data_IF_373367272939
#
_entry.id   IF_373367272939
#
_cell.length_a   1.000
_cell.length_b   1.000
_cell.length_c   1.000
_cell.angle_alpha   90.00
_cell.angle_beta   90.00
_cell.angle_gamma   90.00
#
_symmetry.space_group_name_H-M   'P 1'
#
loop_
_entity.id
_entity.type
_entity.pdbx_description
1 polymer ?
#
# COMPACT_ATOMS: atom_id res chain seq x y z
N UNK A 1 7.83 -2.87 8.30
CA UNK A 1 7.25 -2.86 7.24
C UNK A 1 5.70 -2.39 7.30
N UNK A 2 5.03 -1.61 6.05
CA UNK A 2 3.60 -0.91 6.13
C UNK A 2 2.73 -2.11 6.33
N UNK A 3 1.66 -2.29 7.08
CA UNK A 3 0.55 -3.42 7.11
C UNK A 3 -0.50 -2.69 5.87
N UNK A 4 -0.09 -3.02 4.92
CA UNK A 4 -1.13 -2.34 3.72
C UNK A 4 -2.22 -3.77 3.41
N UNK A 5 -3.29 -3.32 3.61
CA UNK A 5 -4.34 -4.00 3.01
C UNK A 5 -4.64 -4.20 1.48
N UNK A 6 -4.83 -5.81 1.33
CA UNK A 6 -5.52 -5.87 0.05
C UNK A 6 -6.71 -5.19 -0.36
N UNK A 7 -7.20 -4.76 0.74
CA UNK A 7 -8.75 -3.93 0.63
C UNK A 7 -7.79 -2.01 -0.31
N UNK A 8 -6.69 -1.97 0.35
CA UNK A 8 -6.22 -0.83 0.22
C UNK A 8 -5.63 -1.03 -1.46
N UNK A 9 -4.98 -1.72 -1.75
CA UNK A 9 -4.74 -2.45 -3.31
C UNK A 9 -5.52 -2.37 -3.86
N UNK A 10 -6.60 -3.02 -3.53
CA UNK A 10 -8.17 -2.74 -4.35
C UNK A 10 -8.46 -1.28 -4.51
N UNK A 11 -8.57 -0.42 -3.95
CA UNK A 11 -9.37 0.81 -3.90
C UNK A 11 -8.30 1.62 -4.53
N UNK A 12 -6.89 1.47 -5.04
CA UNK A 12 -5.99 2.51 -5.67
C UNK A 12 -6.15 1.58 -6.74
N UNK A 13 -6.48 0.68 -7.44
CA UNK A 13 -6.59 0.14 -8.10
C UNK A 13 -5.17 -0.55 -8.84
N UNK A 14 -4.42 -0.85 -7.84
CA UNK A 14 -3.30 -2.27 -7.84
C UNK A 14 -3.64 -3.84 -8.39
N UNK A 15 -4.99 -4.10 -7.68
CA UNK A 15 -5.68 -5.28 -7.81
C UNK A 15 -6.94 -4.94 -8.32
N UNK A 16 -7.99 -5.63 -9.27
CA UNK A 16 -9.40 -5.19 -9.47
C UNK A 16 -10.00 -6.58 -10.00
N UNK A 17 -11.50 -5.86 -9.68
CA UNK A 17 -12.17 -7.48 -9.77
C UNK A 17 -11.63 -8.06 -11.16
N UNK A 18 -11.92 -9.52 -10.97
CA UNK A 18 -11.63 -10.30 -12.24
C UNK A 18 -10.24 -10.60 -12.33
N UNK A 19 -9.29 -9.74 -11.88
CA UNK A 19 -7.83 -10.20 -12.14
C UNK A 19 -7.67 -11.84 -10.86
N UNK A 20 -7.03 -12.64 -11.67
CA UNK A 20 -6.56 -13.64 -11.19
C UNK A 20 -5.23 -13.75 -9.74
N UNK A 21 -5.76 -14.35 -9.01
CA UNK A 21 -4.95 -14.43 -7.81
C UNK A 21 -4.20 -15.96 -8.24
N UNK A 22 -3.01 -15.63 -8.96
CA UNK A 22 -2.29 -16.73 -8.95
C UNK A 22 -1.13 -17.31 -7.87
N UNK A 23 -1.29 -17.91 -7.31
CA UNK A 23 -0.64 -18.89 -6.02
C UNK A 23 0.47 -19.98 -6.92
N UNK A 24 1.62 -19.33 -6.29
CA UNK A 24 2.54 -20.55 -7.08
C UNK A 24 3.75 -20.82 -5.69
N UNK A 25 4.19 -22.36 -5.70
CA UNK A 25 4.94 -22.34 -5.04
C UNK A 25 5.71 -23.66 -5.20
N UNK A 26 6.70 -24.11 -4.83
CA UNK A 26 7.52 -25.11 -4.93
C UNK A 26 8.02 -25.83 -3.58
N UNK A 27 7.47 -27.38 -3.80
CA UNK A 27 7.39 -28.37 -2.44
C UNK A 27 7.98 -29.65 -3.05
N UNK A 28 9.13 -29.89 -2.31
CA UNK A 28 10.14 -31.25 -2.81
C UNK A 28 10.42 -31.09 -4.21
N UNK A 29 10.88 -30.32 -4.96
CA UNK A 29 10.98 -29.89 -6.56
C UNK A 29 10.06 -29.73 -7.38
N UNK A 30 8.55 -30.00 -6.61
CA UNK A 30 7.52 -30.05 -7.72
C UNK A 30 7.04 -28.27 -7.73
N UNK A 31 6.67 -27.73 -8.60
CA UNK A 31 6.12 -26.64 -9.15
C UNK A 31 4.46 -26.58 -8.86
N UNK A 32 4.26 -26.36 -8.26
CA UNK A 32 2.26 -26.28 -7.72
C UNK A 32 1.94 -24.72 -8.49
N UNK A 33 1.54 -24.86 -9.05
CA UNK A 33 0.22 -23.42 -9.66
C UNK A 33 -1.39 -23.56 -9.39
N UNK A 34 -1.97 -22.73 -8.93
CA UNK A 34 -3.46 -22.41 -8.98
C UNK A 34 -3.81 -20.83 -9.01
N UNK A 35 -4.88 -20.63 -9.57
CA UNK A 35 -5.46 -19.94 -10.04
C UNK A 35 -6.85 -19.36 -9.52
N UNK A 36 -6.66 -18.30 -8.94
CA UNK A 36 -8.45 -17.71 -8.39
C UNK A 36 -8.43 -16.62 -8.65
N UNK A 37 -9.45 -16.73 -9.45
CA UNK A 37 -10.34 -15.21 -9.75
C UNK A 37 -11.04 -14.54 -9.11
N UNK A 38 -10.59 -13.36 -8.38
CA UNK A 38 -10.86 -12.07 -7.42
C UNK A 38 -12.22 -12.14 -8.15
N UNK A 39 -12.96 -12.05 -7.28
CA UNK A 39 -14.57 -12.11 -7.75
C UNK A 39 -15.10 -10.14 -6.98
N UNK A 40 -14.24 -10.48 -5.55
CA UNK A 40 -14.78 -9.33 -4.87
C UNK A 40 -13.73 -9.19 -3.45
N UNK A 41 -13.33 -8.34 -3.13
CA UNK A 41 -12.75 -7.64 -1.84
C UNK A 41 -13.34 -6.74 -0.97
N UNK A 42 -13.81 -7.23 0.45
CA UNK A 42 -14.29 -6.40 1.34
C UNK A 42 -12.88 -6.10 2.27
N UNK A 43 -13.12 -5.14 3.20
CA UNK A 43 -12.55 -4.59 4.35
C UNK A 43 -11.96 -5.43 5.20
N UNK A 44 -12.06 -6.68 5.23
CA UNK A 44 -11.32 -8.06 6.00
C UNK A 44 -11.36 -9.01 5.56
N UNK A 45 -12.07 -9.31 4.07
CA UNK A 45 -12.83 -10.34 3.53
C UNK A 45 -12.25 -10.30 1.84
N UNK A 46 -12.64 -11.14 1.61
CA UNK A 46 -11.62 -11.43 -0.39
C UNK A 46 -12.84 -13.00 -0.76
N UNK A 47 -13.87 -12.42 -1.58
CA UNK A 47 -14.27 -13.34 -2.36
C UNK A 47 -13.45 -14.12 -3.65
N UNK A 48 -13.15 -14.97 -3.63
CA UNK A 48 -12.68 -16.05 -4.83
C UNK A 48 -13.20 -16.70 -5.23
N UNK A 49 -13.14 -17.00 -6.91
CA UNK A 49 -13.55 -17.99 -7.64
C UNK A 49 -12.72 -19.30 -7.75
N UNK A 50 -12.43 -20.59 -7.79
CA UNK A 50 -11.74 -21.34 -7.55
C UNK A 50 -11.86 -22.16 -9.41
N UNK A 51 -10.69 -21.74 -10.49
CA UNK A 51 -11.03 -21.80 -11.72
C UNK A 51 -10.67 -23.38 -12.01
N UNK A 52 -9.52 -24.17 -11.02
CA UNK A 52 -9.97 -26.16 -10.69
C UNK A 52 -10.50 -26.53 -10.37
N UNK A 53 -11.03 -25.68 -9.36
CA UNK A 53 -12.33 -26.92 -8.85
C UNK A 53 -13.70 -26.31 -9.09
N UNK A 54 -14.34 -26.45 -10.46
CA UNK A 54 -15.77 -26.47 -10.76
C UNK A 54 -16.23 -25.24 -10.27
N UNK A 55 -15.68 -23.97 -10.10
CA UNK A 55 -15.73 -23.06 -10.25
C UNK A 55 -16.60 -22.96 -8.52
N UNK A 56 -16.16 -23.12 -7.83
CA UNK A 56 -16.30 -22.63 -6.21
C UNK A 56 -16.15 -21.68 -5.88
N UNK A 57 -16.96 -20.82 -5.41
CA UNK A 57 -16.89 -19.36 -4.37
C UNK A 57 -16.21 -19.84 -3.27
N UNK A 58 -15.28 -19.25 -3.10
CA UNK A 58 -14.61 -18.76 -1.56
C UNK A 58 -14.61 -17.87 -0.81
N UNK A 59 -15.13 -17.24 0.12
CA UNK A 59 -14.98 -16.19 0.87
C UNK A 59 -14.04 -17.13 1.87
N UNK A 60 -12.63 -15.49 1.93
CA UNK A 60 -10.91 -15.59 2.96
C UNK A 60 -11.43 -14.69 3.84
N UNK A 61 -10.82 -14.94 5.04
CA UNK A 61 -10.04 -13.45 5.97
C UNK A 61 -8.90 -13.10 5.70
N UNK A 62 -7.99 -14.04 5.08
CA UNK A 62 -6.72 -13.82 4.66
C UNK A 62 -6.07 -14.76 3.48
N UNK A 63 -5.36 -14.33 3.10
CA UNK A 63 -4.33 -15.35 2.08
C UNK A 63 -3.87 -16.69 2.66
N UNK A 64 -3.59 -16.37 3.88
CA UNK A 64 -2.83 -17.68 4.93
C UNK A 64 -4.58 -19.14 4.55
N UNK A 65 -5.25 -17.79 4.95
CA UNK A 65 -6.86 -18.66 4.98
C UNK A 65 -7.26 -19.81 3.57
N UNK A 66 -6.62 -19.23 2.13
CA UNK A 66 -6.67 -19.36 0.98
C UNK A 66 -5.71 -20.47 0.78
N UNK A 67 -4.36 -20.26 1.23
CA UNK A 67 -3.24 -21.17 1.51
C UNK A 67 -3.12 -22.39 1.63
N UNK A 68 -3.99 -22.56 2.91
CA UNK A 68 -4.46 -23.48 4.17
C UNK A 68 -5.66 -24.36 3.26
N UNK A 69 -6.81 -23.87 2.70
CA UNK A 69 -7.69 -23.95 1.33
C UNK A 69 -6.94 -25.53 0.52
N UNK A 70 -6.70 -24.34 -0.29
CA UNK A 70 -5.47 -25.05 -1.45
C UNK A 70 -4.62 -26.36 -1.32
N UNK A 71 -4.03 -26.08 -0.41
CA UNK A 71 -3.03 -27.09 0.52
C UNK A 71 -3.88 -28.21 1.14
N UNK A 72 -5.20 -27.94 1.61
CA UNK A 72 -5.90 -28.98 2.52
C UNK A 72 -6.96 -29.84 1.01
N UNK A 73 -7.18 -28.58 0.31
CA UNK A 73 -8.15 -29.36 -1.32
C UNK A 73 -7.51 -30.33 -2.39
N UNK A 74 -6.32 -30.39 -2.26
CA UNK A 74 -5.41 -31.48 -3.16
C UNK A 74 -4.62 -32.96 -1.99
N UNK A 75 -4.94 -33.64 -2.53
CA UNK A 75 -4.56 -35.07 -1.54
C UNK A 75 -2.92 -34.99 -2.30
N UNK A 76 -2.22 -34.17 -3.04
CA UNK A 76 -0.52 -34.42 -3.12
C UNK A 76 0.10 -33.18 -1.70
N UNK A 77 -1.15 -32.84 -1.46
CA UNK A 77 -0.72 -31.45 0.22
C UNK A 77 -1.31 -31.60 1.67
N UNK A 78 -2.19 -32.78 1.53
CA UNK A 78 -2.69 -33.46 3.23
C UNK A 78 -1.94 -32.98 4.27
N UNK A 79 -0.73 -33.29 3.96
CA UNK A 79 0.67 -33.81 5.15
C UNK A 79 1.62 -32.73 4.57
N UNK A 80 1.35 -31.51 3.91
CA UNK A 80 2.40 -30.23 4.11
C UNK A 80 1.87 -29.51 5.29
N UNK A 81 3.33 -29.43 5.55
CA UNK A 81 3.17 -28.34 7.20
C UNK A 81 3.00 -26.76 6.98
N UNK A 82 2.20 -25.87 6.80
CA UNK A 82 2.22 -24.62 6.36
C UNK A 82 4.22 -23.73 6.42
N UNK A 83 4.34 -22.87 5.93
CA UNK A 83 5.96 -22.79 5.63
C UNK A 83 5.87 -21.41 7.13
N UNK A 84 6.65 -21.09 7.60
CA UNK A 84 6.97 -19.67 8.45
C UNK A 84 7.31 -18.59 7.66
N UNK A 85 7.27 -18.84 6.41
CA UNK A 85 7.47 -17.59 4.95
C UNK A 85 6.34 -16.60 4.93
N UNK A 86 6.40 -15.71 4.72
CA UNK A 86 5.36 -14.97 4.66
C UNK A 86 4.56 -15.43 2.69
N UNK A 87 3.21 -16.06 3.32
CA UNK A 87 2.38 -16.18 2.22
C UNK A 87 2.00 -15.08 1.21
N UNK A 88 2.28 -14.19 1.23
CA UNK A 88 2.13 -12.60 0.02
C UNK A 88 3.48 -12.97 -0.79
N UNK A 89 4.47 -13.83 -0.87
CA UNK A 89 5.28 -13.68 -1.74
C UNK A 89 4.89 -14.78 -2.88
N UNK A 90 4.11 -15.74 -2.41
CA UNK A 90 3.58 -16.92 -3.29
C UNK A 90 2.29 -16.24 -4.21
N UNK A 91 1.68 -15.56 -3.65
CA UNK A 91 0.39 -15.07 -4.33
C UNK A 91 0.79 -13.95 -5.53
N UNK A 92 0.85 -14.10 -7.00
CA UNK A 92 0.57 -12.90 -8.08
C UNK A 92 -0.54 -12.27 -8.14
N UNK A 93 -0.18 -11.41 -9.07
CA UNK A 93 -1.43 -10.88 -9.68
C UNK A 93 -1.43 -11.46 -11.32
N UNK A 94 -2.44 -12.32 -11.73
CA UNK A 94 -2.25 -11.83 -13.77
C UNK A 94 -3.36 -11.49 -13.87
N UNK A 95 -3.39 -10.39 -14.62
CA UNK A 95 -4.58 -9.46 -15.47
C UNK A 95 -3.96 -10.08 -16.83
N UNK A 96 -5.15 -10.24 -17.84
CA UNK A 96 -5.32 -10.48 -18.93
C UNK A 96 -4.16 -11.78 -19.99
N UNK A 97 -3.72 -12.57 -18.85
CA UNK A 97 -2.67 -13.38 -19.26
C UNK A 97 -1.12 -12.65 -18.82
N UNK A 98 -1.29 -11.45 -18.25
CA UNK A 98 0.14 -10.53 -17.72
C UNK A 98 0.26 -10.40 -16.21
N UNK A 99 1.45 -11.33 -15.88
CA UNK A 99 1.80 -11.08 -14.40
C UNK A 99 1.90 -9.93 -13.97
N UNK A 100 1.53 -8.85 -13.05
CA UNK A 100 1.41 -8.13 -12.51
C UNK A 100 2.61 -7.36 -11.50
N UNK A 101 3.04 -8.41 -10.46
CA UNK A 101 3.99 -8.76 -9.87
C UNK A 101 3.30 -9.33 -8.51
N UNK A 102 4.22 -10.21 -7.45
CA UNK A 102 3.76 -10.24 -6.11
C UNK A 102 2.95 -9.71 -5.43
N UNK A 103 1.83 -10.13 -4.45
CA UNK A 103 1.26 -8.83 -3.36
C UNK A 103 2.46 -8.49 -2.84
N UNK A 104 3.67 -9.10 -2.43
CA UNK A 104 4.76 -8.06 -1.75
C UNK A 104 5.06 -7.04 -2.25
N UNK A 105 5.33 -7.35 -3.73
CA UNK A 105 5.98 -6.65 -4.84
C UNK A 105 4.45 -4.88 -4.96
N UNK A 106 3.48 -5.57 -5.09
CA UNK A 106 2.60 -4.36 -5.09
C UNK A 106 2.44 -3.91 -3.96
N UNK A 107 2.57 -3.84 -2.64
CA UNK A 107 2.47 -3.25 -1.44
C UNK A 107 4.00 -2.40 -1.27
N UNK A 108 4.43 -2.75 -2.08
CA UNK A 108 6.43 -1.59 -2.00
C UNK A 108 6.00 -1.14 -3.12
N UNK A 109 5.27 -1.22 -3.61
CA UNK A 109 4.94 0.10 -4.91
C UNK A 109 4.03 0.19 -4.77
N UNK A 110 2.76 0.39 -4.00
CA UNK A 110 2.04 1.15 -3.25
C UNK A 110 2.13 2.30 -2.10
N UNK A 111 3.11 1.66 -1.44
CA UNK A 111 4.12 2.84 -0.30
C UNK A 111 4.71 3.05 -1.11
N UNK A 112 5.52 3.24 -2.55
CA UNK A 112 5.99 4.01 -3.27
C UNK A 112 5.22 4.82 -3.83
N UNK A 113 4.27 4.79 -4.80
CA UNK A 113 3.40 5.89 -5.01
C UNK A 113 2.57 6.64 -3.67
N UNK A 114 1.98 5.72 -3.14
CA UNK A 114 1.36 7.17 -2.05
C UNK A 114 1.72 7.57 -0.71
N UNK A 115 3.38 7.44 -0.55
CA UNK A 115 3.74 7.94 0.47
C UNK A 115 4.77 9.11 0.04
N UNK A 116 4.44 10.36 0.84
CA UNK A 116 5.33 11.26 1.02
C UNK A 116 6.83 11.47 0.51
N UNK A 117 7.37 12.07 -0.44
CA UNK A 117 8.50 12.21 -0.72
C UNK A 117 9.51 12.78 0.03
N UNK A 118 10.42 12.84 0.12
CA UNK A 118 11.56 13.81 0.67
C UNK A 118 11.24 15.34 -0.42
N UNK A 119 11.68 16.57 0.55
CA UNK A 119 11.82 17.56 -0.06
C UNK A 119 13.01 17.73 -1.09
N UNK A 120 13.49 17.52 -0.69
CA UNK A 120 15.50 17.39 -1.41
C UNK A 120 15.74 18.52 -1.38
N UNK A 121 16.57 19.20 -2.59
CA UNK A 121 16.92 20.22 -2.90
C UNK A 121 15.72 21.22 -3.40
N UNK A 122 14.34 21.11 -3.79
CA UNK A 122 13.71 21.64 -4.26
C UNK A 122 12.99 22.98 -3.60
N UNK A 123 12.85 24.06 -4.42
CA UNK A 123 12.92 25.36 -4.11
C UNK A 123 11.63 25.41 -3.07
N UNK A 124 11.83 25.91 -2.08
CA UNK A 124 10.12 26.58 -1.29
C UNK A 124 10.05 28.12 -1.76
N UNK A 125 8.84 28.59 -2.57
CA UNK A 125 8.76 29.70 -2.21
C UNK A 125 6.92 30.12 -1.37
N UNK A 126 6.70 31.10 -0.49
CA UNK A 126 5.86 31.64 -0.04
C UNK A 126 4.13 31.42 -0.56
N UNK A 127 2.95 31.07 -0.34
CA UNK A 127 2.34 31.63 -0.66
C UNK A 127 1.90 32.98 -0.24
N UNK A 128 1.82 33.89 -1.27
CA UNK A 128 1.58 35.11 -0.97
C UNK A 128 -0.21 35.80 -0.97
N UNK A 129 -0.75 34.98 -1.36
CA UNK A 129 -2.22 35.05 -1.32
C UNK A 129 -2.81 34.90 0.31
N UNK A 130 -3.33 35.69 1.12
CA UNK A 130 -3.74 35.56 2.24
C UNK A 130 -5.06 34.66 2.79
N UNK A 131 -6.01 34.63 1.78
CA UNK A 131 -7.01 33.97 1.47
C UNK A 131 -6.96 32.35 1.30
N UNK A 132 -5.57 31.95 0.25
CA UNK A 132 -4.65 30.45 0.00
C UNK A 132 -4.09 30.31 1.26
N UNK A 133 -3.35 31.24 2.45
CA UNK A 133 -2.87 30.79 3.57
C UNK A 133 -3.84 30.23 4.35
N UNK A 134 -4.92 31.33 4.58
CA UNK A 134 -5.91 31.23 5.97
C UNK A 134 -6.29 29.62 5.63
N UNK A 135 -7.11 29.36 4.37
CA UNK A 135 -7.12 28.06 4.06
C UNK A 135 -6.67 27.33 4.32
N UNK A 136 -5.11 27.25 4.14
CA UNK A 136 -4.23 26.43 4.32
C UNK A 136 -4.07 26.25 5.94
N UNK A 137 -3.79 27.32 6.81
CA UNK A 137 -3.86 26.93 8.68
C UNK A 137 -5.42 25.87 8.88
N UNK A 138 -6.14 25.59 8.13
CA UNK A 138 -7.54 24.60 8.34
C UNK A 138 -6.88 23.34 7.66
N UNK A 139 -6.08 23.26 6.77
CA UNK A 139 -5.77 21.94 6.25
C UNK A 139 -4.52 21.18 6.96
N UNK A 140 -3.09 22.14 7.45
CA UNK A 140 -2.41 22.07 8.59
C UNK A 140 -2.72 21.68 9.72
N UNK A 141 -3.97 21.99 10.09
CA UNK A 141 -4.99 21.86 11.92
C UNK A 141 -5.00 20.09 11.76
N UNK A 142 -5.62 20.53 10.17
CA UNK A 142 -6.40 18.81 10.47
C UNK A 142 -5.49 17.46 9.81
N UNK A 143 -4.22 17.93 9.30
CA UNK A 143 -3.50 17.26 9.16
C UNK A 143 -2.47 16.79 10.56
N UNK A 144 -2.22 17.92 11.00
CA UNK A 144 -1.80 17.74 13.03
C UNK A 144 -2.71 16.97 13.30
N UNK A 145 -3.98 17.04 13.76
CA UNK A 145 -4.83 15.80 14.01
C UNK A 145 -4.95 14.37 13.58
N UNK A 146 -4.66 13.72 12.26
CA UNK A 146 -4.68 13.02 11.62
C UNK A 146 -3.42 12.27 12.02
N UNK A 147 -2.35 13.51 12.05
CA UNK A 147 -1.10 12.09 11.98
C UNK A 147 -0.08 12.54 13.81
N UNK A 148 -0.86 13.27 14.32
CA UNK A 148 -0.37 13.50 15.78
C UNK A 148 0.36 12.04 16.29
N UNK A 149 0.25 10.83 16.00
CA UNK A 149 1.21 9.69 16.57
C UNK A 149 2.37 9.85 15.37
N UNK A 150 2.64 10.89 14.72
CA UNK A 150 3.90 11.07 14.26
C UNK A 150 5.02 11.72 14.70
N UNK A 151 6.03 11.81 15.15
CA UNK A 151 7.10 12.61 15.69
C UNK A 151 7.62 13.44 14.81
N UNK A 152 6.42 15.07 14.20
CA UNK A 152 7.27 16.05 13.71
C UNK A 152 7.38 17.51 14.32
N UNK A 153 8.17 17.86 14.15
CA UNK A 153 8.77 19.56 14.07
C UNK A 153 7.79 20.97 14.07
N UNK A 154 7.43 20.51 12.89
CA UNK A 154 6.65 21.92 12.10
C UNK A 154 5.79 21.64 10.59
N UNK A 155 4.60 21.75 10.33
CA UNK A 155 4.08 21.90 9.16
C UNK A 155 4.01 23.23 8.63
N UNK A 156 3.91 23.25 7.22
CA UNK A 156 4.20 24.45 6.54
C UNK A 156 3.49 24.63 4.92
N UNK A 157 2.79 25.71 4.21
CA UNK A 157 2.64 25.64 3.39
C UNK A 157 3.44 25.96 2.42
N UNK A 158 3.96 25.53 1.38
CA UNK A 158 4.66 26.45 0.14
C UNK A 158 4.17 25.86 -1.36
N UNK A 159 4.69 26.63 -2.02
CA UNK A 159 4.81 26.19 -3.21
C UNK A 159 6.15 25.76 -3.67
N UNK A 160 6.05 24.54 -4.01
CA UNK A 160 7.34 23.47 -4.76
C UNK A 160 7.04 23.13 -6.20
N UNK A 161 7.61 23.37 -7.00
CA UNK A 161 7.52 23.25 -8.49
C UNK A 161 6.08 23.55 -8.99
N UNK A 162 6.23 25.16 -8.68
CA UNK A 162 4.73 25.88 -8.52
C UNK A 162 3.82 25.52 -8.63
N UNK A 163 3.75 24.59 -7.10
CA UNK A 163 2.21 24.35 -6.84
C UNK A 163 2.40 23.76 -5.42
N UNK A 164 1.17 24.66 -4.73
CA UNK A 164 0.88 24.57 -3.41
C UNK A 164 0.87 23.33 -2.97
N UNK A 165 1.22 23.06 -2.17
CA UNK A 165 2.44 21.70 -1.11
C UNK A 165 1.90 21.91 0.21
N UNK A 166 2.19 20.86 1.44
CA UNK A 166 2.35 20.44 2.43
C UNK A 166 3.90 20.29 2.61
N UNK A 167 4.51 21.09 3.59
CA UNK A 167 6.35 20.37 3.74
C UNK A 167 5.66 20.11 5.29
N UNK A 168 6.27 18.84 5.77
CA UNK A 168 6.14 18.52 7.55
C UNK A 168 7.79 18.29 7.57
N UNK A 169 8.30 18.82 8.65
CA UNK A 169 9.02 19.11 9.04
C UNK A 169 9.45 17.89 10.20
N UNK A 170 10.54 16.48 10.20
CA UNK A 170 10.34 15.37 10.83
C UNK A 170 11.41 15.97 12.07
N UNK A 171 11.11 14.94 13.22
CA UNK A 171 11.74 15.45 14.29
C UNK A 171 12.84 13.94 14.32
N UNK A 172 12.71 13.08 13.43
CA UNK A 172 14.14 12.30 13.74
C UNK A 172 14.30 12.22 12.46
N UNK A 173 15.93 11.51 12.42
CA UNK A 173 16.57 11.18 10.97
C UNK A 173 15.84 9.86 10.45
N UNK A 174 16.27 9.69 9.38
CA UNK A 174 15.23 8.81 8.54
C UNK A 174 15.63 6.94 8.96
N UNK A 175 15.97 7.05 10.24
CA UNK A 175 15.39 5.48 11.24
C UNK A 175 14.21 5.04 10.88
N UNK A 176 13.43 5.85 11.30
CA UNK A 176 12.33 5.51 11.47
C UNK A 176 10.71 5.63 10.10
N UNK A 177 10.86 4.33 9.71
CA UNK A 177 9.86 4.49 8.01
C UNK A 177 8.37 5.17 8.32
N UNK A 178 8.56 6.48 8.59
CA UNK A 178 7.47 7.51 8.36
C UNK A 178 6.56 7.23 7.39
N UNK A 179 5.85 6.58 7.46
CA UNK A 179 4.30 6.58 6.02
C UNK A 179 3.59 8.17 6.29
N UNK A 180 4.05 9.28 5.91
CA UNK A 180 3.02 9.87 5.31
C UNK A 180 2.22 9.71 4.18
N UNK A 181 0.99 10.48 4.03
CA UNK A 181 0.61 10.22 3.09
C UNK A 181 1.34 11.07 1.79
N UNK A 182 1.18 10.58 0.54
CA UNK A 182 1.77 11.46 -0.81
C UNK A 182 0.84 12.94 -1.10
N UNK A 183 -0.11 13.05 -0.99
CA UNK A 183 -1.11 13.61 -0.88
C UNK A 183 -2.24 13.81 0.22
N UNK A 184 -2.45 15.24 0.82
CA UNK A 184 -3.71 15.09 1.83
C UNK A 184 -4.44 16.48 1.34
N UNK A 185 -5.80 15.95 1.47
CA UNK A 185 -6.84 16.77 0.76
C UNK A 185 -6.41 17.63 -0.42
N UNK A 186 -5.98 16.73 -1.12
CA UNK A 186 -5.79 17.11 -2.53
C UNK A 186 -4.49 17.84 -2.93
N UNK A 187 -3.63 18.18 -1.71
CA UNK A 187 -2.06 18.44 -2.03
C UNK A 187 -0.96 17.59 -1.83
N UNK A 188 0.18 17.71 -2.31
CA UNK A 188 1.71 17.20 -2.43
C UNK A 188 1.94 17.18 -0.84
N UNK A 189 2.02 15.98 -0.31
CA UNK A 189 2.96 16.82 0.69
C UNK A 189 4.67 16.00 0.46
N UNK A 190 5.04 16.68 1.17
CA UNK A 190 6.77 16.40 1.38
C UNK A 190 7.04 16.47 2.39
N UNK A 191 8.50 15.36 3.11
CA UNK A 191 9.38 15.36 4.06
C UNK A 191 10.47 16.12 4.18
N UNK A 192 10.75 16.66 5.02
CA UNK A 192 11.94 17.39 5.34
C UNK A 192 12.79 17.23 6.79
N UNK A 193 13.74 16.41 6.47
CA UNK A 193 14.75 16.13 7.91
C UNK A 193 15.78 17.23 8.18
N UNK A 194 15.87 18.25 7.07
CA UNK A 194 16.14 18.89 7.39
C UNK A 194 15.51 20.45 8.16
N UNK A 195 16.59 21.13 9.19
CA UNK A 195 16.26 21.87 10.17
C UNK A 195 15.32 23.16 9.54
N UNK A 196 14.27 23.37 10.25
CA UNK A 196 13.77 24.50 9.46
C UNK A 196 14.62 25.61 9.58
N UNK A 197 15.75 26.36 8.95
CA UNK A 197 16.13 28.02 9.03
C UNK A 197 15.30 29.04 8.36
N UNK A 198 14.49 29.66 9.21
CA UNK A 198 14.09 31.28 8.71
C UNK A 198 15.33 32.05 8.38
N UNK A 199 15.74 32.45 7.29
CA UNK A 199 16.22 33.76 6.80
C UNK A 199 15.47 34.88 6.61
#
# INVERSE_FOLDING_TARGET
MVDISLKQLYDEKYIEQGNILLYNRIYKDVKFTYECKIKDIYEKKFLVVLTSAENMEMLCNSLIDLELYILHSDIHFKDILLSTENPYDWFSIKDKDVIKGSITELKNQYVKDNTAKELGERKLYPILDPYRSKFFDKVKNNFWIQFKKFSFSYVCEALVDDKEAIIVFMDQLEEASVHLPAKFEGFPVFISYEVFQLH
#
